data_IF_418710202135
#
_entry.id   IF_418710202135
#
_cell.length_a   1.000
_cell.length_b   1.000
_cell.length_c   1.000
_cell.angle_alpha   90.00
_cell.angle_beta   90.00
_cell.angle_gamma   90.00
#
_symmetry.space_group_name_H-M   'P 1'
#
loop_
_entity.id
_entity.type
_entity.pdbx_description
1 polymer ?
#
# COMPACT_ATOMS: atom_id res chain seq x y z
N UNK A 1 21.62 -18.51 11.85
CA UNK A 1 20.45 -17.89 11.43
C UNK A 1 19.24 -17.39 11.92
N UNK A 2 18.81 -17.16 12.64
CA UNK A 2 17.82 -16.47 13.67
C UNK A 2 17.92 -15.32 13.38
N UNK A 3 19.21 -14.30 13.69
CA UNK A 3 19.57 -13.02 13.57
C UNK A 3 19.10 -12.52 11.62
N UNK A 4 19.85 -13.31 11.36
CA UNK A 4 18.96 -12.89 9.53
C UNK A 4 18.11 -13.02 9.15
N UNK A 5 16.72 -13.63 9.77
CA UNK A 5 15.49 -13.48 9.91
C UNK A 5 14.72 -12.31 10.51
N UNK A 6 15.46 -11.70 11.51
CA UNK A 6 14.60 -11.02 12.38
C UNK A 6 15.67 -9.37 11.39
N UNK A 7 16.26 -9.72 11.04
CA UNK A 7 16.80 -8.32 10.05
C UNK A 7 15.78 -8.09 8.66
N UNK A 8 16.06 -9.10 8.46
CA UNK A 8 14.89 -8.99 6.94
C UNK A 8 13.25 -9.01 7.44
N UNK A 9 12.82 -9.51 8.56
CA UNK A 9 11.38 -8.93 9.07
C UNK A 9 11.59 -7.17 9.17
N UNK A 10 12.63 -6.83 10.13
CA UNK A 10 12.28 -5.26 10.28
C UNK A 10 12.39 -4.92 9.33
N UNK A 11 13.33 -4.95 8.38
CA UNK A 11 13.25 -4.19 6.46
C UNK A 11 11.99 -4.46 6.01
N UNK A 12 11.53 -5.46 6.21
CA UNK A 12 10.07 -5.51 5.74
C UNK A 12 9.12 -4.92 6.55
N UNK A 13 8.92 -4.64 7.64
CA UNK A 13 8.13 -3.81 8.49
C UNK A 13 8.30 -2.39 8.03
N UNK A 14 9.62 -1.99 8.18
CA UNK A 14 9.88 -0.50 7.91
C UNK A 14 9.58 0.03 6.22
N UNK A 15 9.83 -0.90 5.44
CA UNK A 15 9.28 -0.72 4.01
C UNK A 15 7.86 -0.76 4.01
N UNK A 16 7.27 -1.59 4.60
CA UNK A 16 5.58 -2.06 4.53
C UNK A 16 5.23 -0.48 5.31
N UNK A 17 5.61 -0.17 6.23
CA UNK A 17 4.91 1.00 7.22
C UNK A 17 5.34 2.60 7.05
N UNK A 18 6.58 2.84 5.55
CA UNK A 18 6.71 4.24 5.56
C UNK A 18 6.34 3.75 3.79
N UNK A 19 5.64 2.73 3.19
CA UNK A 19 4.57 2.64 2.08
C UNK A 19 3.35 3.01 2.37
N UNK A 20 2.95 2.49 3.52
CA UNK A 20 1.42 2.63 3.83
C UNK A 20 1.35 4.34 4.09
N UNK A 21 2.27 4.90 5.15
CA UNK A 21 1.92 6.03 5.43
C UNK A 21 2.72 6.70 4.56
N UNK A 22 2.91 6.99 3.38
CA UNK A 22 2.84 7.80 1.96
C UNK A 22 1.71 7.35 1.27
N UNK A 23 1.48 5.99 1.23
CA UNK A 23 0.37 5.96 0.72
C UNK A 23 -0.98 6.54 1.22
N UNK A 24 -1.37 6.23 2.43
CA UNK A 24 -2.29 7.10 3.14
C UNK A 24 -2.37 8.36 2.97
N UNK A 25 -0.92 9.25 2.69
CA UNK A 25 -0.85 10.68 2.84
C UNK A 25 -1.04 11.12 1.12
N UNK A 26 -1.11 10.74 0.22
CA UNK A 26 -1.28 10.56 -1.15
C UNK A 26 -2.63 10.40 -1.58
N UNK A 27 -3.12 9.03 -0.77
CA UNK A 27 -4.65 9.04 -0.90
C UNK A 27 -5.40 10.41 -0.07
N UNK A 28 -5.06 10.50 0.94
CA UNK A 28 -5.85 11.76 1.41
C UNK A 28 -5.94 13.15 0.55
N UNK A 29 -4.45 13.43 0.00
CA UNK A 29 -4.12 14.85 -0.62
C UNK A 29 -5.28 14.55 -2.17
N UNK A 30 -5.41 13.30 -2.64
CA UNK A 30 -6.53 12.81 -4.01
C UNK A 30 -7.70 13.05 -3.55
N UNK A 31 -8.07 12.77 -2.38
CA UNK A 31 -9.73 12.85 -1.99
C UNK A 31 -9.63 14.63 -1.82
N UNK A 32 -8.77 15.20 -1.36
CA UNK A 32 -9.38 16.01 -0.92
C UNK A 32 -9.31 17.13 -2.83
N UNK A 33 -8.42 16.84 -3.33
CA UNK A 33 -8.34 17.35 -4.74
C UNK A 33 -9.95 16.77 -5.69
N UNK A 34 -10.20 15.74 -5.08
CA UNK A 34 -11.01 14.79 -6.06
C UNK A 34 -12.70 15.59 -5.18
N UNK A 35 -12.86 15.77 -3.92
CA UNK A 35 -13.70 16.43 -3.42
C UNK A 35 -14.08 17.60 -4.21
N UNK A 36 -12.93 18.97 -4.26
CA UNK A 36 -12.62 20.01 -4.75
C UNK A 36 -13.73 20.10 -6.36
N UNK A 37 -13.06 19.14 -7.04
CA UNK A 37 -13.30 18.52 -8.59
C UNK A 37 -14.91 18.73 -8.58
N UNK A 38 -15.59 17.93 -7.67
CA UNK A 38 -16.50 17.30 -7.51
C UNK A 38 -17.24 18.27 -6.89
N UNK A 39 -17.24 19.26 -6.51
CA UNK A 39 -18.21 20.78 -6.19
C UNK A 39 -18.08 21.39 -7.27
N UNK A 40 -17.00 21.86 -8.25
CA UNK A 40 -17.01 22.63 -9.26
C UNK A 40 -17.98 22.03 -10.36
N UNK A 41 -18.18 20.69 -10.14
CA UNK A 41 -18.55 20.02 -11.59
C UNK A 41 -20.31 20.35 -11.14
N UNK A 42 -20.60 20.34 -10.06
CA UNK A 42 -21.87 20.44 -8.97
C UNK A 42 -22.36 21.63 -9.33
N UNK A 43 -21.89 22.78 -9.24
CA UNK A 43 -21.87 24.00 -9.21
C UNK A 43 -21.66 24.26 -10.92
N UNK A 44 -21.26 23.85 -11.95
CA UNK A 44 -21.59 23.76 -13.16
C UNK A 44 -22.91 23.04 -13.74
N UNK A 45 -23.78 22.64 -12.84
CA UNK A 45 -24.86 21.88 -13.13
C UNK A 45 -25.03 20.16 -13.47
N UNK A 46 -23.93 19.35 -12.94
CA UNK A 46 -23.89 18.16 -12.80
C UNK A 46 -24.52 17.65 -11.91
N UNK A 47 -25.57 16.57 -11.80
CA UNK A 47 -25.78 15.64 -10.93
C UNK A 47 -24.93 15.38 -9.81
N UNK A 48 -24.95 15.81 -8.46
CA UNK A 48 -24.77 15.28 -7.14
C UNK A 48 -24.17 13.50 -7.55
N UNK A 49 -24.85 13.31 -7.62
CA UNK A 49 -24.70 11.72 -8.00
C UNK A 49 -23.61 10.87 -8.57
N UNK A 50 -22.96 11.76 -9.39
CA UNK A 50 -22.38 11.55 -10.22
C UNK A 50 -20.35 12.24 -9.98
N UNK A 51 -20.77 13.58 -10.07
CA UNK A 51 -19.72 14.60 -9.87
C UNK A 51 -18.39 13.82 -8.88
N UNK A 52 -17.47 14.34 -9.11
CA UNK A 52 -16.15 13.75 -8.64
C UNK A 52 -15.72 12.44 -9.24
N UNK A 53 -16.71 11.51 -9.75
CA UNK A 53 -16.94 9.62 -10.08
C UNK A 53 -15.65 9.26 -10.93
N UNK A 54 -14.95 10.60 -11.69
CA UNK A 54 -13.53 9.84 -12.56
C UNK A 54 -12.24 10.18 -12.15
N UNK A 55 -12.28 11.37 -10.70
CA UNK A 55 -11.68 11.78 -9.99
C UNK A 55 -11.53 10.84 -8.81
N UNK A 56 -12.18 10.52 -8.17
CA UNK A 56 -11.70 9.14 -6.92
C UNK A 56 -11.60 8.00 -7.77
N UNK A 57 -12.00 7.39 -9.44
CA UNK A 57 -11.57 6.69 -9.52
C UNK A 57 -9.93 6.47 -10.03
N UNK A 58 -9.66 7.75 -10.10
CA UNK A 58 -8.15 8.45 -10.63
C UNK A 58 -7.35 8.25 -9.14
N UNK A 59 -7.81 8.64 -8.35
CA UNK A 59 -7.46 8.64 -6.55
C UNK A 59 -6.90 7.36 -6.11
N UNK A 60 -8.08 6.57 -6.61
CA UNK A 60 -7.95 4.80 -6.09
C UNK A 60 -6.73 4.13 -6.96
N UNK A 61 -7.05 4.33 -8.44
CA UNK A 61 -5.65 3.84 -9.21
C UNK A 61 -4.33 4.68 -9.07
N UNK A 62 -4.10 5.66 -8.43
CA UNK A 62 -2.91 6.06 -8.37
C UNK A 62 -2.37 5.78 -6.65
N UNK A 63 -3.41 5.05 -5.58
CA UNK A 63 -3.08 4.72 -4.46
C UNK A 63 -2.68 3.22 -4.62
N UNK A 64 -3.23 2.76 -5.89
CA UNK A 64 -3.27 1.18 -5.88
C UNK A 64 -2.14 0.41 -6.79
N UNK A 65 -1.74 1.67 -7.32
CA UNK A 65 -0.11 1.43 -8.09
C UNK A 65 0.84 2.11 -7.23
N UNK A 66 0.80 3.01 -6.62
CA UNK A 66 1.30 3.65 -5.33
C UNK A 66 2.51 2.95 -4.55
N UNK A 67 2.14 2.02 -3.81
CA UNK A 67 1.90 1.30 -2.67
C UNK A 67 3.08 0.19 -3.22
N UNK A 68 2.50 -0.46 -3.86
CA UNK A 68 3.39 -1.62 -4.61
C UNK A 68 4.81 -1.26 -4.77
N UNK A 69 4.64 0.24 -6.08
CA UNK A 69 6.08 0.46 -6.20
C UNK A 69 7.05 0.97 -5.02
N UNK A 70 6.07 1.39 -4.07
CA UNK A 70 6.99 2.34 -2.66
C UNK A 70 7.41 1.20 -2.34
N UNK A 71 7.04 0.01 -1.54
CA UNK A 71 7.42 -1.41 -1.00
C UNK A 71 8.22 -1.83 -1.98
N UNK A 72 8.15 -1.71 -2.92
CA UNK A 72 9.22 -2.40 -3.88
C UNK A 72 10.44 -1.76 -3.58
N UNK A 73 10.42 -0.41 -3.65
CA UNK A 73 11.36 0.61 -4.02
C UNK A 73 12.03 0.46 -2.67
N UNK A 74 11.47 0.92 -1.11
CA UNK A 74 11.83 0.71 -0.11
C UNK A 74 12.76 -0.63 0.20
N UNK A 75 11.76 -1.51 0.04
CA UNK A 75 12.82 -3.13 -0.12
C UNK A 75 13.93 -3.08 -0.96
N UNK A 76 13.76 -2.70 -1.99
CA UNK A 76 15.36 -2.74 -3.05
C UNK A 76 16.61 -1.50 -2.52
N UNK A 77 15.78 -0.31 -1.45
CA UNK A 77 16.75 0.59 -1.15
C UNK A 77 17.10 -0.46 0.14
N UNK A 78 16.76 -1.01 0.72
CA UNK A 78 17.33 -1.64 2.16
C UNK A 78 18.03 -3.13 1.77
N UNK A 79 18.48 -2.96 0.36
CA UNK A 79 19.03 -4.48 -0.16
C UNK A 79 18.15 -5.70 0.31
N UNK A 80 17.15 -5.88 0.26
CA UNK A 80 15.95 -7.19 0.29
C UNK A 80 15.73 -7.42 -1.02
N UNK A 81 16.49 -8.32 -2.34
CA UNK A 81 16.08 -8.42 -3.39
C UNK A 81 15.62 -9.99 -3.33
N UNK A 82 14.43 -10.48 -4.16
CA UNK A 82 13.57 -11.43 -3.92
C UNK A 82 12.24 -11.52 -3.32
N UNK A 83 11.75 -10.38 -2.69
CA UNK A 83 10.99 -10.90 -1.63
C UNK A 83 9.64 -10.18 -2.77
N UNK A 84 9.24 -10.74 -3.34
CA UNK A 84 8.02 -10.79 -4.23
C UNK A 84 6.82 -10.69 -4.25
N UNK A 85 6.81 -11.67 -2.52
CA UNK A 85 5.51 -11.75 -2.08
C UNK A 85 4.89 -11.02 -0.90
N UNK A 86 6.18 -10.10 -0.61
CA UNK A 86 5.97 -9.04 0.45
C UNK A 86 5.01 -7.63 -0.44
N UNK A 87 5.64 -7.96 -1.54
CA UNK A 87 5.35 -6.49 -2.54
C UNK A 87 3.93 -6.95 -2.66
N UNK A 88 3.65 -8.34 -3.86
CA UNK A 88 2.26 -9.05 -3.46
C UNK A 88 1.13 -8.94 -2.64
N UNK A 89 1.66 -9.42 -1.78
CA UNK A 89 0.58 -9.40 -0.41
C UNK A 89 0.28 -7.80 0.19
N UNK A 90 1.66 -7.21 0.24
CA UNK A 90 1.19 -5.39 0.32
C UNK A 90 -0.11 -4.87 -1.06
N UNK A 91 0.12 -4.96 -2.23
CA UNK A 91 -0.83 -4.60 -2.93
C UNK A 91 -2.08 -4.96 -2.23
N UNK A 92 -2.73 -5.73 -1.96
CA UNK A 92 -3.60 -6.75 -1.93
C UNK A 92 -4.24 -6.47 -0.59
N UNK A 93 -3.08 -6.11 0.63
CA UNK A 93 -4.24 -5.71 1.66
C UNK A 93 -4.21 -3.91 1.53
N UNK A 94 -3.65 -3.17 0.76
CA UNK A 94 -3.67 -1.47 0.12
C UNK A 94 -4.91 -1.54 -0.33
N UNK A 95 -5.33 -2.72 -1.64
CA UNK A 95 -6.65 -2.82 -2.36
C UNK A 95 -8.10 -2.73 -1.19
N UNK A 96 -8.27 -4.45 -0.39
CA UNK A 96 -8.70 -4.37 0.38
C UNK A 96 -9.08 -2.94 1.27
N UNK A 97 -8.11 -2.21 1.67
CA UNK A 97 -7.74 -0.90 2.77
C UNK A 97 -8.98 0.19 1.98
N UNK A 98 -8.79 0.41 0.73
CA UNK A 98 -9.32 1.47 0.14
C UNK A 98 -10.27 0.99 -0.85
N UNK A 99 -10.71 0.50 -1.72
CA UNK A 99 -11.56 -0.45 -2.88
C UNK A 99 -13.54 -0.43 -1.46
N UNK A 100 -13.11 -0.14 -0.51
CA UNK A 100 -14.57 0.12 0.35
C UNK A 100 -14.75 1.72 -0.42
N UNK A 101 -13.96 2.34 -0.26
CA UNK A 101 -14.04 3.76 -0.27
C UNK A 101 -13.98 4.50 -1.51
N UNK A 102 -14.51 3.66 -2.89
CA UNK A 102 -14.19 4.14 -4.15
C UNK A 102 -14.98 5.37 -4.16
N UNK A 103 -16.21 5.84 -3.20
CA UNK A 103 -16.92 6.90 -3.24
C UNK A 103 -16.81 7.20 -1.57
N UNK A 104 -16.73 8.33 -1.29
CA UNK A 104 -17.37 8.92 -0.15
C UNK A 104 -16.58 8.28 1.10
N UNK A 105 -15.23 8.88 1.25
CA UNK A 105 -15.11 8.83 2.73
C UNK A 105 -13.44 9.05 2.96
N UNK A 106 -12.72 10.04 3.78
CA UNK A 106 -11.56 10.01 4.33
C UNK A 106 -10.99 8.83 5.23
N UNK A 107 -10.00 8.67 5.03
CA UNK A 107 -9.20 7.67 6.22
C UNK A 107 -9.07 8.87 7.30
N UNK A 108 -9.36 8.73 8.80
CA UNK A 108 -8.99 9.15 9.70
C UNK A 108 -7.97 9.02 10.24
N UNK A 109 -7.18 9.91 10.63
CA UNK A 109 -5.83 9.28 11.70
C UNK A 109 -5.45 8.07 12.28
N UNK A 110 -6.82 8.01 12.62
CA UNK A 110 -6.49 6.51 13.79
C UNK A 110 -7.46 5.06 12.72
N UNK A 111 -7.58 5.55 12.10
CA UNK A 111 -7.71 4.42 10.56
C UNK A 111 -6.06 3.88 10.03
N UNK A 112 -5.41 5.22 9.64
CA UNK A 112 -3.84 4.79 9.48
C UNK A 112 -3.18 4.15 10.04
N UNK A 113 -3.23 4.01 11.80
CA UNK A 113 -2.66 3.53 12.49
C UNK A 113 -2.73 1.92 12.30
N UNK A 114 -4.45 1.54 12.21
CA UNK A 114 -4.87 0.16 11.90
C UNK A 114 -4.44 -0.13 10.70
N UNK A 115 -3.91 0.61 10.17
CA UNK A 115 -3.81 0.05 8.48
C UNK A 115 -2.16 -0.49 8.43
N UNK A 116 -1.47 0.55 9.03
CA UNK A 116 0.17 0.49 8.99
C UNK A 116 0.62 -0.65 10.12
N UNK A 117 -0.37 -1.30 10.83
CA UNK A 117 -0.13 -2.39 12.06
C UNK A 117 -0.87 -3.31 11.41
N UNK A 118 -1.92 -3.60 10.56
CA UNK A 118 -2.23 -4.76 9.61
C UNK A 118 -1.12 -5.07 8.52
N UNK A 119 -0.60 -3.99 7.77
CA UNK A 119 -0.01 -3.93 6.85
C UNK A 119 1.37 -4.52 6.71
N UNK A 120 2.01 -3.97 7.66
CA UNK A 120 3.60 -4.42 8.61
C UNK A 120 3.04 -5.86 8.84
N UNK A 121 2.46 -6.02 9.54
CA UNK A 121 2.26 -7.65 10.24
C UNK A 121 2.29 -8.37 9.04
N UNK A 122 1.03 -8.27 8.01
CA UNK A 122 1.19 -9.22 6.64
C UNK A 122 2.18 -9.48 5.85
N UNK A 123 3.04 -8.29 5.83
CA UNK A 123 4.04 -7.91 4.97
C UNK A 123 5.54 -8.61 5.27
N UNK A 124 5.32 -8.49 6.69
CA UNK A 124 6.41 -9.05 7.21
C UNK A 124 6.20 -10.69 7.10
N UNK A 125 5.51 -11.48 7.91
CA UNK A 125 4.77 -12.39 7.52
C UNK A 125 4.87 -13.16 6.00
N UNK A 126 4.36 -12.68 4.83
CA UNK A 126 5.15 -12.79 3.67
C UNK A 126 6.04 -12.62 3.13
N UNK A 127 7.13 -11.71 3.88
CA UNK A 127 8.16 -11.67 3.59
C UNK A 127 9.31 -13.07 4.27
N UNK A 128 8.52 -13.02 5.60
CA UNK A 128 9.09 -14.47 6.42
C UNK A 128 8.40 -15.96 5.83
N UNK A 129 7.26 -15.80 5.03
CA UNK A 129 6.94 -17.57 4.43
C UNK A 129 7.82 -17.21 3.26
N UNK A 130 8.45 -16.62 2.57
CA UNK A 130 9.09 -16.36 1.16
C UNK A 130 9.96 -17.17 1.23
N UNK A 131 10.90 -16.58 2.68
CA UNK A 131 12.53 -16.81 3.26
C UNK A 131 12.18 -18.28 3.74
N UNK A 132 11.20 -19.09 4.13
CA UNK A 132 11.82 -20.03 5.14
C UNK A 132 11.13 -20.84 3.36
N UNK A 133 10.31 -20.74 2.10
CA UNK A 133 10.26 -21.70 1.26
C UNK A 133 11.24 -21.37 0.16
N UNK A 134 12.32 -20.59 -0.03
CA UNK A 134 13.91 -20.70 -0.71
C UNK A 134 14.98 -21.69 -0.37
N UNK A 135 15.60 -22.36 -1.03
CA UNK A 135 16.84 -23.11 -0.42
C UNK A 135 17.58 -22.32 0.09
N UNK A 136 18.21 -22.31 1.14
CA UNK A 136 19.18 -21.40 1.65
C UNK A 136 20.97 -21.60 0.55
N UNK A 137 20.82 -22.64 -0.12
CA UNK A 137 21.72 -22.58 -1.26
C UNK A 137 21.42 -22.68 -2.27
N UNK A 138 22.33 -21.84 -3.06
CA UNK A 138 21.83 -21.31 -4.55
C UNK A 138 22.28 -22.52 -5.54
N UNK A 139 23.22 -23.15 -4.65
CA UNK A 139 24.14 -24.54 -5.52
C UNK A 139 22.98 -25.35 -5.43
N UNK A 140 21.93 -25.91 -4.58
CA UNK A 140 21.30 -26.80 -4.89
C UNK A 140 20.13 -26.67 -5.96
N UNK A 141 20.20 -25.58 -6.77
CA UNK A 141 19.20 -25.45 -8.14
C UNK A 141 20.30 -25.61 -9.14
N UNK A 142 21.45 -26.27 -9.38
CA UNK A 142 21.98 -26.23 -10.12
C UNK A 142 22.19 -27.78 -10.13
#
# INVERSE_FOLDING_TARGET
>A
MAMGYLIQAAKAVAASAAATLGGWRLFESLYVWADHAADAEVDSGQSEWFAGSTQYLIANAAGWVFVPIAVWGFLRLMRLRGNHLAVIVSAFVWVIFTAPRLVGSHPSPGTVVVWVAVQTAVTAAASAVQSAGLPADPKAMR
#
